data_IF_229436839882
#
_entry.id   IF_229436839882
#
_cell.length_a   1.000
_cell.length_b   1.000
_cell.length_c   1.000
_cell.angle_alpha   90.00
_cell.angle_beta   90.00
_cell.angle_gamma   90.00
#
_symmetry.space_group_name_H-M   'P 1'
#
loop_
_entity.id
_entity.type
_entity.pdbx_description
1 polymer ?
#
# COMPACT_ATOMS: atom_id res chain seq x y z
N UNK A 1 0.14 4.18 15.52
CA UNK A 1 0.27 2.94 14.96
C UNK A 1 0.30 3.15 13.57
N UNK A 2 1.40 2.78 13.11
CA UNK A 2 1.04 3.03 11.15
C UNK A 2 0.13 1.97 10.52
N UNK A 3 -0.74 3.22 9.37
CA UNK A 3 -1.42 2.13 8.77
C UNK A 3 -0.77 2.86 6.98
N UNK A 4 -1.57 2.22 5.80
CA UNK A 4 -1.59 2.20 4.57
C UNK A 4 -3.18 2.91 3.48
N UNK A 5 -2.29 3.47 2.77
CA UNK A 5 -3.75 4.11 1.94
C UNK A 5 -2.47 4.04 0.73
N UNK A 6 -3.62 2.90 -0.47
CA UNK A 6 -3.19 3.30 -1.74
C UNK A 6 -3.77 3.51 -2.52
N UNK A 7 -3.24 4.43 -3.80
CA UNK A 7 -3.91 5.42 -4.55
C UNK A 7 -2.95 5.43 -5.75
N UNK A 8 -3.91 6.23 -6.68
CA UNK A 8 -3.58 6.49 -8.31
C UNK A 8 -2.17 7.70 -8.09
N UNK A 9 -1.70 8.57 -9.01
CA UNK A 9 -0.88 9.50 -9.07
C UNK A 9 -1.50 10.67 -8.82
N UNK A 10 -2.46 11.00 -9.51
CA UNK A 10 -3.72 12.37 -9.56
C UNK A 10 -3.60 12.36 -7.89
N UNK A 11 -4.00 11.41 -7.36
CA UNK A 11 -4.68 11.42 -5.95
C UNK A 11 -3.66 11.90 -5.06
N UNK A 12 -2.50 10.76 -5.28
CA UNK A 12 -1.56 11.31 -4.16
C UNK A 12 -0.57 12.63 -4.26
N UNK A 13 -0.55 13.23 -5.73
CA UNK A 13 -0.38 14.71 -5.70
C UNK A 13 -1.74 15.38 -4.69
N UNK A 14 -2.43 15.51 -5.04
CA UNK A 14 -3.55 15.97 -3.61
C UNK A 14 -3.32 15.56 -2.16
N UNK A 15 -3.04 14.51 -1.83
CA UNK A 15 -3.03 14.08 -0.58
C UNK A 15 -1.43 14.45 -0.15
N UNK A 16 -0.24 14.65 -1.05
CA UNK A 16 0.62 15.30 -0.61
C UNK A 16 0.81 16.87 0.05
N UNK A 17 -0.31 17.45 -0.55
CA UNK A 17 -0.81 18.79 -0.41
C UNK A 17 -1.72 19.22 0.47
N UNK A 18 -2.77 18.68 0.44
CA UNK A 18 -4.26 18.83 1.05
C UNK A 18 -4.32 17.62 2.52
N UNK A 19 -3.35 16.22 2.39
CA UNK A 19 -3.42 15.22 3.15
C UNK A 19 -4.54 14.38 3.47
N UNK A 20 -5.39 13.82 3.78
CA UNK A 20 -6.60 12.90 3.90
C UNK A 20 -7.87 13.19 4.26
N UNK A 21 -8.59 13.15 2.77
CA UNK A 21 -10.12 13.57 3.61
C UNK A 21 -10.69 13.15 4.50
N UNK A 22 -11.66 13.62 5.41
CA UNK A 22 -12.69 12.55 6.31
C UNK A 22 -12.97 11.16 5.47
N UNK A 23 -13.10 10.32 5.87
CA UNK A 23 -14.08 9.29 5.13
C UNK A 23 -12.84 8.21 4.47
N UNK A 24 -11.52 8.86 4.05
CA UNK A 24 -10.76 8.10 3.64
C UNK A 24 -10.39 6.64 4.11
N UNK A 25 -10.40 5.35 3.55
CA UNK A 25 -9.97 4.07 3.87
C UNK A 25 -8.45 4.19 4.30
N UNK A 26 -8.29 2.92 4.86
CA UNK A 26 -6.64 2.86 4.99
C UNK A 26 -7.10 1.20 5.42
N UNK A 27 -5.39 0.63 5.41
CA UNK A 27 -5.29 -0.98 5.77
C UNK A 27 -4.25 -1.07 6.82
N UNK A 28 -4.33 -1.92 7.29
CA UNK A 28 -2.88 -2.04 8.17
C UNK A 28 -2.04 -2.74 7.45
N UNK A 29 -2.16 -3.21 6.45
CA UNK A 29 -1.19 -4.03 5.56
C UNK A 29 -1.03 -2.97 4.13
N UNK A 30 0.30 -3.04 3.99
CA UNK A 30 0.78 -1.96 2.64
C UNK A 30 0.12 -3.19 1.33
N UNK A 31 -0.08 -4.77 1.26
CA UNK A 31 -0.32 -5.56 0.38
C UNK A 31 -1.99 -5.08 0.05
N UNK A 32 -2.74 -5.05 1.05
CA UNK A 32 -3.99 -4.44 0.62
C UNK A 32 -3.96 -2.85 0.05
N UNK A 33 -3.35 -2.53 0.71
CA UNK A 33 -3.82 -1.27 0.14
C UNK A 33 -3.15 -1.15 -1.30
N UNK A 34 -1.94 -1.34 -1.68
CA UNK A 34 -1.86 -1.89 -3.24
C UNK A 34 -2.52 -2.63 -4.15
N UNK A 35 -3.33 -3.43 -3.51
CA UNK A 35 -3.88 -4.27 -3.82
C UNK A 35 -5.20 -3.83 -4.47
N UNK A 36 -5.93 -3.15 -3.54
CA UNK A 36 -7.28 -2.35 -4.45
C UNK A 36 -6.69 -0.79 -4.34
N UNK A 37 -5.88 0.56 -3.74
CA UNK A 37 -6.19 1.42 -4.38
C UNK A 37 -4.96 1.63 -4.82
N UNK A 38 -4.03 1.01 -5.57
CA UNK A 38 -3.00 1.49 -6.71
C UNK A 38 -1.69 1.37 -6.23
N UNK A 39 -1.01 2.29 -7.60
CA UNK A 39 0.58 2.13 -7.71
C UNK A 39 1.30 2.91 -6.92
N UNK A 40 0.43 3.99 -6.33
CA UNK A 40 0.88 4.49 -5.20
C UNK A 40 0.41 4.10 -4.04
N UNK A 41 1.47 4.38 -2.36
CA UNK A 41 1.03 3.85 -1.37
C UNK A 41 1.86 4.97 -0.50
N UNK A 42 0.86 5.43 0.74
CA UNK A 42 0.94 5.87 1.91
C UNK A 42 1.56 5.11 2.89
N UNK A 43 2.66 5.38 3.64
CA UNK A 43 2.45 4.93 5.21
C UNK A 43 1.73 6.15 6.20
N UNK A 44 1.34 6.09 7.47
CA UNK A 44 0.70 7.08 7.62
C UNK A 44 0.17 6.69 9.44
N UNK A 45 0.84 7.48 10.15
CA UNK A 45 0.88 7.54 11.87
C UNK A 45 -0.72 7.76 12.46
N UNK A 46 -1.14 7.26 13.27
CA UNK A 46 -2.77 7.37 13.76
C UNK A 46 -2.32 7.38 15.39
N UNK A 47 -2.45 8.12 16.15
CA UNK A 47 -2.87 7.98 17.26
C UNK A 47 -3.88 6.15 17.30
N UNK A 48 -2.98 5.45 18.73
CA UNK A 48 -3.73 4.51 19.11
C UNK A 48 -5.28 4.63 19.78
N UNK A 49 -5.67 5.93 19.83
CA UNK A 49 -7.09 6.23 20.24
C UNK A 49 -8.17 5.84 18.85
N UNK A 50 -9.14 4.63 19.28
CA UNK A 50 -9.87 4.41 18.65
C UNK A 50 -11.30 5.22 18.43
N UNK A 51 -11.50 6.31 19.43
CA UNK A 51 -12.46 7.14 18.62
C UNK A 51 -12.50 7.83 17.45
N UNK A 52 -11.21 7.71 16.83
CA UNK A 52 -10.58 8.73 15.85
C UNK A 52 -11.41 8.20 14.68
N UNK A 53 -11.32 6.67 14.50
CA UNK A 53 -11.39 5.88 13.67
C UNK A 53 -12.52 4.60 13.93
N UNK A 54 -13.09 4.43 12.47
CA UNK A 54 -13.90 3.44 12.69
C UNK A 54 -13.63 1.98 11.50
N UNK A 55 -13.39 0.69 12.24
CA UNK A 55 -13.07 -0.51 11.81
C UNK A 55 -13.59 -1.07 10.99
N UNK A 56 -13.62 -1.60 10.02
CA UNK A 56 -14.81 -2.84 8.99
C UNK A 56 -15.38 -4.23 10.08
N UNK A 57 -16.19 -4.54 9.89
CA UNK A 57 -16.44 -5.54 10.20
C UNK A 57 -15.10 -6.97 10.22
N UNK A 58 -14.55 -6.98 9.14
CA UNK A 58 -14.06 -7.62 8.67
C UNK A 58 -12.21 -7.66 9.09
N UNK A 59 -11.59 -6.63 9.56
CA UNK A 59 -10.69 -5.96 10.22
C UNK A 59 -9.69 -5.63 9.39
N UNK A 60 -9.93 -6.08 7.83
CA UNK A 60 -8.78 -5.83 7.13
C UNK A 60 -8.29 -4.16 6.71
N UNK A 61 -9.51 -3.39 6.72
CA UNK A 61 -9.68 -1.93 6.50
C UNK A 61 -10.36 -1.25 7.81
N UNK A 62 -10.22 0.24 7.30
CA UNK A 62 -10.91 1.36 8.45
C UNK A 62 -10.72 2.36 7.78
N UNK A 63 -12.07 3.41 8.52
CA UNK A 63 -11.92 4.88 7.88
C UNK A 63 -11.75 5.44 8.35
N UNK A 64 -11.05 6.95 8.36
CA UNK A 64 -10.78 7.64 9.67
C UNK A 64 -12.37 9.09 9.52
N UNK A 65 -12.84 9.57 10.82
CA UNK A 65 -13.82 10.40 10.60
C UNK A 65 -13.27 11.56 10.58
N UNK A 66 -11.84 11.89 10.56
CA UNK A 66 -12.01 13.19 10.50
C UNK A 66 -10.41 13.51 9.21
N UNK A 67 -10.11 14.74 9.09
CA UNK A 67 -9.40 14.79 8.14
C UNK A 67 -8.12 14.50 8.56
N UNK A 68 -6.97 13.83 8.14
CA UNK A 68 -5.54 13.82 8.28
C UNK A 68 -4.53 14.73 7.72
N UNK A 69 -3.60 15.40 8.65
CA UNK A 69 -2.90 16.16 8.09
C UNK A 69 -1.84 15.71 7.33
N UNK A 70 -1.25 16.42 5.90
CA UNK A 70 0.19 15.84 5.36
C UNK A 70 0.66 15.73 6.95
N UNK A 71 1.46 16.02 7.88
CA UNK A 71 1.98 16.11 8.78
C UNK A 71 2.22 14.81 9.33
N UNK A 72 0.72 13.75 8.97
CA UNK A 72 0.44 12.31 9.64
C UNK A 72 1.33 11.43 8.77
N UNK A 73 1.37 11.48 7.22
CA UNK A 73 2.23 11.39 6.52
C UNK A 73 4.04 11.18 7.00
N UNK A 74 4.06 9.46 7.44
CA UNK A 74 5.41 9.46 7.95
C UNK A 74 6.51 8.84 6.17
N UNK A 75 5.61 8.29 5.31
CA UNK A 75 6.13 8.10 4.14
C UNK A 75 5.57 7.88 2.82
N UNK A 76 5.89 7.68 1.63
CA UNK A 76 5.31 8.05 -0.04
C UNK A 76 6.07 7.08 -0.98
N UNK A 77 5.49 6.03 -1.15
CA UNK A 77 5.85 5.25 -2.44
C UNK A 77 5.45 5.12 -3.57
N UNK A 78 6.23 5.24 -4.69
CA UNK A 78 5.23 4.39 -5.78
C UNK A 78 6.25 3.42 -6.56
N UNK A 79 4.98 2.84 -6.48
CA UNK A 79 5.67 1.10 -7.55
C UNK A 79 5.02 0.92 -8.66
N UNK A 80 5.95 0.99 -10.08
CA UNK A 80 6.10 0.51 -11.11
C UNK A 80 4.71 -0.85 -11.24
N UNK A 81 4.16 -0.26 -12.07
CA UNK A 81 2.96 -1.28 -12.69
C UNK A 81 3.15 -3.17 -12.43
N UNK A 82 4.32 -3.21 -12.76
CA UNK A 82 5.00 -4.16 -12.97
C UNK A 82 5.76 -4.69 -12.16
N UNK A 83 5.76 -3.95 -11.09
CA UNK A 83 6.55 -4.66 -10.12
C UNK A 83 5.38 -4.60 -9.05
N UNK A 84 4.52 -3.86 -9.11
CA UNK A 84 3.23 -4.12 -8.06
C UNK A 84 2.45 -5.32 -8.31
N UNK A 85 2.58 -5.73 -9.80
CA UNK A 85 1.85 -7.28 -9.93
C UNK A 85 2.63 -8.42 -9.90
N UNK A 86 4.22 -8.32 -9.64
CA UNK A 86 5.19 -9.38 -8.71
C UNK A 86 5.14 -9.67 -7.44
N UNK A 87 4.72 -8.02 -7.10
CA UNK A 87 4.48 -8.24 -5.55
C UNK A 87 3.17 -8.92 -4.58
N UNK A 88 2.73 -8.27 -5.29
CA UNK A 88 0.74 -8.78 -5.12
C UNK A 88 0.69 -10.50 -5.04
N UNK A 89 1.33 -10.73 -6.52
CA UNK A 89 1.27 -12.51 -6.56
C UNK A 89 2.16 -13.20 -6.03
N UNK A 90 3.38 -12.82 -5.42
CA UNK A 90 4.56 -13.04 -4.88
C UNK A 90 3.45 -13.18 -3.16
N UNK A 91 3.30 -12.38 -3.05
CA UNK A 91 2.34 -12.35 -1.82
C UNK A 91 0.70 -13.49 -1.72
N UNK A 92 -0.01 -13.32 -2.77
CA UNK A 92 -0.87 -14.57 -2.94
C UNK A 92 -0.50 -15.55 -2.55
N UNK A 93 0.95 -15.96 -3.34
CA UNK A 93 1.07 -17.52 -3.57
C UNK A 93 1.66 -17.61 -1.83
N UNK A 94 2.50 -16.32 -1.31
CA UNK A 94 2.78 -16.54 -0.16
C UNK A 94 1.53 -17.05 1.20
N UNK A 95 0.67 -16.35 0.68
CA UNK A 95 -0.51 -16.75 1.64
C UNK A 95 -1.70 -17.83 1.43
N UNK A 96 -1.42 -18.38 0.53
CA UNK A 96 -1.80 -19.73 0.08
C UNK A 96 -1.09 -20.93 0.33
N UNK A 97 0.17 -20.53 1.04
CA UNK A 97 1.46 -21.72 1.14
C UNK A 97 1.91 -22.32 0.07
N UNK A 98 1.90 -21.52 -1.04
CA UNK A 98 2.65 -21.66 -2.45
C UNK A 98 4.24 -20.97 -2.40
N UNK A 99 5.07 -21.59 -1.15
CA UNK A 99 6.69 -21.00 -0.85
C UNK A 99 7.15 -20.97 -2.01
N UNK A 100 7.20 -19.66 -3.19
CA UNK A 100 8.94 -19.78 -3.45
C UNK A 100 9.54 -18.30 -3.01
N UNK A 101 10.39 -18.29 -2.59
CA UNK A 101 11.45 -17.68 -2.04
C UNK A 101 11.47 -15.86 -2.70
N UNK A 102 11.25 -15.41 -2.03
CA UNK A 102 11.43 -13.68 -2.83
C UNK A 102 12.37 -13.41 -3.37
N UNK A 103 13.66 -14.17 -3.00
CA UNK A 103 15.17 -14.48 -3.44
C UNK A 103 14.85 -14.98 -5.14
N UNK A 104 14.25 -15.58 -5.02
CA UNK A 104 14.24 -16.43 -6.53
C UNK A 104 13.69 -15.51 -7.59
N UNK A 105 12.46 -14.66 -6.86
CA UNK A 105 11.40 -13.69 -7.89
C UNK A 105 12.59 -12.23 -8.25
N UNK A 106 13.09 -11.94 -6.67
CA UNK A 106 14.17 -11.38 -7.58
C UNK A 106 15.25 -11.35 -7.95
N UNK A 107 15.26 -12.47 -8.73
CA UNK A 107 17.02 -13.30 -9.48
C UNK A 107 15.95 -13.26 -10.49
N UNK A 108 15.14 -13.78 -10.49
CA UNK A 108 14.27 -14.01 -12.38
C UNK A 108 14.17 -12.59 -12.72
N UNK A 109 13.25 -11.54 -12.19
CA UNK A 109 12.75 -10.61 -12.62
C UNK A 109 14.81 -9.51 -13.14
N UNK A 110 15.46 -9.75 -12.44
CA UNK A 110 17.03 -9.21 -12.89
C UNK A 110 17.31 -10.24 -14.22
N UNK A 111 16.97 -11.26 -14.59
CA UNK A 111 17.42 -12.09 -15.15
C UNK A 111 16.93 -12.02 -16.33
N UNK A 112 15.26 -11.62 -16.60
CA UNK A 112 14.16 -11.53 -17.91
C UNK A 112 15.20 -9.43 -18.39
N UNK A 113 15.13 -8.51 -17.07
CA UNK A 113 16.00 -7.50 -18.05
C UNK A 113 17.62 -7.77 -18.27
N UNK A 114 18.13 -8.63 -18.02
CA UNK A 114 19.22 -8.68 -18.90
C UNK A 114 19.42 -9.30 -19.93
N UNK A 115 17.81 -10.31 -20.14
CA UNK A 115 17.56 -10.86 -21.67
C UNK A 115 16.81 -10.47 -22.52
N UNK A 116 16.32 -9.30 -21.80
CA UNK A 116 15.59 -8.55 -22.89
C UNK A 116 16.29 -7.62 -23.67
N UNK A 117 17.70 -6.88 -23.53
CA UNK A 117 18.26 -6.42 -24.11
C UNK A 117 19.58 -7.00 -25.11
N UNK A 118 18.95 -8.19 -26.44
CA UNK A 118 19.74 -8.88 -27.28
C UNK A 118 18.73 -8.21 -28.57
#
# INVERSE_FOLDING_TARGET
>A
MIAYHGTNKENAAAIKQEGFRQGTYFSYRVEDALGFGGNHVFAVEFSADPAKWKGEPDGWQFWTREHIPPSAIVSHGAIEENERLGLVNGLRDLAQGKTRPLTKVRAELKKARAEGKG
#
